data_IF_829160073173
#
_entry.id   IF_829160073173
#
_cell.length_a   1.000
_cell.length_b   1.000
_cell.length_c   1.000
_cell.angle_alpha   90.00
_cell.angle_beta   90.00
_cell.angle_gamma   90.00
#
_symmetry.space_group_name_H-M   'P 1'
#
loop_
_entity.id
_entity.type
_entity.pdbx_description
1 polymer ?
#
# COMPACT_ATOMS: atom_id res chain seq x y z
N UNK A 1 -12.18 -50.78 11.78
CA UNK A 1 -11.83 -50.39 10.47
C UNK A 1 -11.43 -48.87 10.37
N UNK A 2 -10.16 -48.40 10.75
CA UNK A 2 -9.24 -47.69 10.88
C UNK A 2 -7.70 -47.85 10.20
N UNK A 3 -7.70 -49.04 9.26
CA UNK A 3 -6.07 -48.78 9.01
C UNK A 3 -5.60 -48.68 7.89
N UNK A 4 -6.51 -47.81 6.46
CA UNK A 4 -6.62 -47.64 5.22
C UNK A 4 -6.55 -46.26 4.92
N UNK A 5 -6.47 -45.29 5.98
CA UNK A 5 -5.97 -43.86 5.99
C UNK A 5 -4.46 -43.14 5.79
N UNK A 6 -3.67 -44.25 6.42
CA UNK A 6 -2.46 -43.32 6.05
C UNK A 6 -1.38 -43.80 5.34
N UNK A 7 -1.57 -45.18 4.74
CA UNK A 7 -0.88 -45.49 3.26
C UNK A 7 -1.35 -44.62 2.23
N UNK A 8 -2.85 -44.41 2.04
CA UNK A 8 -3.26 -43.74 0.56
C UNK A 8 -2.63 -42.30 0.60
N UNK A 9 -2.51 -41.68 2.16
CA UNK A 9 -2.04 -40.29 1.78
C UNK A 9 -0.95 -40.08 2.01
N UNK A 10 0.49 -40.75 2.39
CA UNK A 10 1.49 -40.88 2.65
C UNK A 10 2.34 -40.06 1.75
N UNK A 11 1.89 -40.33 0.73
CA UNK A 11 2.86 -40.19 -0.47
C UNK A 11 2.36 -38.36 -0.81
N UNK A 12 1.53 -37.69 -0.53
CA UNK A 12 1.13 -36.82 -0.35
C UNK A 12 1.33 -35.80 0.87
N UNK A 13 1.84 -36.79 1.93
CA UNK A 13 2.17 -36.15 3.54
C UNK A 13 3.84 -35.67 2.78
N UNK A 14 4.52 -36.95 2.25
CA UNK A 14 5.81 -36.70 1.91
C UNK A 14 6.30 -35.50 1.11
N UNK A 15 5.03 -35.58 0.04
CA UNK A 15 5.14 -34.35 -0.78
C UNK A 15 5.52 -32.70 -0.19
N UNK A 16 4.23 -32.82 0.71
CA UNK A 16 3.72 -31.55 1.55
C UNK A 16 4.76 -31.22 1.97
N UNK A 17 5.93 -32.03 2.65
CA UNK A 17 7.03 -32.22 4.01
C UNK A 17 8.30 -31.51 2.80
N UNK A 18 8.48 -31.89 1.64
CA UNK A 18 9.14 -31.72 0.62
C UNK A 18 9.05 -30.46 -0.02
N UNK A 19 7.50 -29.84 -0.17
CA UNK A 19 7.17 -28.19 -0.33
C UNK A 19 7.60 -27.10 1.12
N UNK A 20 7.56 -27.97 1.87
CA UNK A 20 7.66 -27.48 3.16
C UNK A 20 9.24 -26.93 3.91
N UNK A 21 10.10 -27.97 3.30
CA UNK A 21 11.58 -27.63 3.19
C UNK A 21 11.96 -26.41 2.09
N UNK A 22 11.49 -26.68 0.73
CA UNK A 22 11.23 -25.61 -0.43
C UNK A 22 11.24 -24.76 0.34
N UNK A 23 10.03 -24.34 0.55
CA UNK A 23 9.49 -23.12 1.64
C UNK A 23 10.50 -22.26 2.65
N UNK A 24 10.69 -23.22 3.40
CA UNK A 24 11.99 -22.75 4.64
C UNK A 24 13.24 -22.57 3.78
N UNK A 25 13.60 -22.94 3.02
CA UNK A 25 15.00 -22.51 2.04
C UNK A 25 15.14 -21.28 1.58
N UNK A 26 13.81 -21.32 0.86
CA UNK A 26 13.68 -19.86 0.37
C UNK A 26 13.35 -18.68 1.21
N UNK A 27 12.97 -19.04 2.26
CA UNK A 27 12.53 -17.73 3.57
C UNK A 27 14.15 -17.63 3.95
N UNK A 28 14.70 -18.28 3.95
CA UNK A 28 16.40 -18.37 4.85
C UNK A 28 17.36 -17.47 3.42
N UNK A 29 16.60 -17.29 2.37
CA UNK A 29 17.45 -17.18 1.25
C UNK A 29 17.18 -15.89 0.74
N UNK A 30 15.85 -15.30 1.05
CA UNK A 30 15.32 -14.36 1.31
C UNK A 30 16.30 -13.48 2.22
N UNK A 31 15.74 -13.51 3.10
CA UNK A 31 16.38 -12.94 4.70
C UNK A 31 17.74 -12.74 4.59
N UNK A 32 19.16 -13.60 4.04
CA UNK A 32 19.44 -13.29 3.51
C UNK A 32 20.34 -12.47 2.30
N UNK A 33 19.53 -12.62 1.64
CA UNK A 33 19.08 -11.62 0.38
C UNK A 33 19.29 -10.11 1.20
N UNK A 34 18.19 -9.57 2.05
CA UNK A 34 17.99 -8.57 2.46
C UNK A 34 18.92 -8.01 3.22
N UNK A 35 19.92 -8.85 4.20
CA UNK A 35 20.91 -8.46 4.87
C UNK A 35 22.23 -8.26 3.90
N UNK A 36 22.25 -8.96 2.97
CA UNK A 36 23.12 -8.82 1.53
C UNK A 36 23.56 -7.25 1.42
N UNK A 37 22.07 -6.81 0.62
CA UNK A 37 21.41 -5.65 0.02
C UNK A 37 21.49 -4.57 1.19
N UNK A 38 21.29 -4.76 2.41
CA UNK A 38 20.89 -3.39 3.15
C UNK A 38 22.47 -3.35 3.54
N UNK A 39 23.17 -4.53 4.17
CA UNK A 39 24.31 -4.11 4.91
C UNK A 39 25.85 -4.19 4.18
N UNK A 40 25.86 -5.06 2.87
CA UNK A 40 27.50 -5.67 2.54
C UNK A 40 27.30 -5.21 1.65
N UNK A 41 26.49 -4.54 0.61
CA UNK A 41 26.43 -3.90 -0.90
C UNK A 41 26.59 -2.36 -0.69
N UNK A 42 27.80 -2.10 -1.15
CA UNK A 42 28.36 -0.20 -1.11
C UNK A 42 27.78 0.01 -3.11
N UNK A 43 27.13 0.69 -3.39
CA UNK A 43 26.76 0.86 -5.30
C UNK A 43 27.67 2.07 -5.50
N UNK A 44 28.09 1.99 -5.90
CA UNK A 44 28.84 3.35 -6.95
C UNK A 44 27.89 4.24 -7.70
N UNK A 45 27.20 5.00 -6.83
CA UNK A 45 26.14 6.20 -7.19
C UNK A 45 26.93 6.87 -8.52
N UNK A 46 28.26 6.98 -9.18
CA UNK A 46 28.86 7.60 -9.67
C UNK A 46 28.74 6.89 -11.35
N UNK A 47 28.48 5.38 -11.34
CA UNK A 47 28.54 4.56 -12.62
C UNK A 47 26.97 4.47 -12.23
N UNK A 48 26.72 5.13 -14.05
CA UNK A 48 25.61 4.75 -14.37
C UNK A 48 24.82 3.46 -14.18
N UNK A 49 25.69 2.72 -14.75
CA UNK A 49 25.43 0.83 -15.00
C UNK A 49 25.07 0.46 -13.36
N UNK A 50 25.33 0.87 -12.53
CA UNK A 50 25.55 0.61 -11.35
C UNK A 50 24.06 1.08 -10.61
N UNK A 51 23.59 2.34 -10.44
CA UNK A 51 22.40 2.93 -10.63
C UNK A 51 21.30 2.00 -11.15
N UNK A 52 21.71 1.84 -12.55
CA UNK A 52 20.77 0.97 -13.15
C UNK A 52 20.15 -0.67 -12.42
N UNK A 53 21.52 -1.07 -12.11
CA UNK A 53 21.24 -2.59 -11.94
C UNK A 53 20.91 -2.42 -9.99
N UNK A 54 21.06 -1.20 -9.32
CA UNK A 54 20.17 -0.92 -8.12
C UNK A 54 18.43 -0.83 -8.46
N UNK A 55 18.06 -0.26 -9.23
CA UNK A 55 16.82 0.34 -9.53
C UNK A 55 16.42 -1.26 -10.34
N UNK A 56 16.79 -2.06 -10.81
CA UNK A 56 16.59 -3.08 -11.04
C UNK A 56 16.50 -4.05 -9.96
N UNK A 57 17.23 -4.19 -9.07
CA UNK A 57 17.07 -5.00 -7.42
C UNK A 57 15.66 -4.30 -6.81
N UNK A 58 15.64 -3.20 -7.00
CA UNK A 58 14.44 -2.64 -5.94
C UNK A 58 13.12 -3.22 -6.53
N UNK A 59 13.07 -2.98 -8.39
CA UNK A 59 11.87 -3.66 -8.96
C UNK A 59 11.69 -4.81 -8.82
N UNK A 60 12.79 -5.95 -8.82
CA UNK A 60 12.69 -7.40 -7.95
C UNK A 60 11.75 -7.50 -6.59
N UNK A 61 12.55 -7.05 -5.76
CA UNK A 61 12.15 -6.72 -4.46
C UNK A 61 10.62 -6.55 -4.13
N UNK A 62 10.16 -5.20 -5.06
CA UNK A 62 8.82 -5.05 -5.39
C UNK A 62 8.04 -6.21 -5.81
N UNK A 63 8.62 -6.57 -6.41
CA UNK A 63 7.57 -8.38 -7.29
C UNK A 63 7.93 -8.96 -5.97
N UNK A 64 9.02 -9.48 -5.36
CA UNK A 64 8.97 -10.29 -4.04
C UNK A 64 7.47 -9.87 -3.51
N UNK A 65 7.53 -8.51 -2.93
CA UNK A 65 6.87 -7.99 -2.01
C UNK A 65 5.08 -8.16 -2.58
N UNK A 66 5.04 -8.52 -3.43
CA UNK A 66 3.60 -8.94 -4.06
C UNK A 66 3.55 -10.16 -3.74
N UNK A 67 4.34 -11.22 -4.40
CA UNK A 67 4.63 -12.37 -3.96
C UNK A 67 4.04 -12.72 -2.21
N UNK A 68 4.84 -12.28 -1.55
CA UNK A 68 5.05 -12.51 0.05
C UNK A 68 3.54 -11.91 0.49
N UNK A 69 2.84 -10.89 0.55
CA UNK A 69 1.61 -10.68 0.60
C UNK A 69 0.28 -11.52 1.53
N UNK A 70 0.26 -12.79 0.38
CA UNK A 70 -0.26 -13.61 0.85
C UNK A 70 0.42 -14.62 1.06
N UNK A 71 1.71 -14.71 1.74
CA UNK A 71 2.09 -16.07 1.55
C UNK A 71 2.45 -15.43 3.62
N UNK A 72 3.24 -15.19 3.78
CA UNK A 72 3.72 -14.62 4.90
C UNK A 72 4.01 -12.85 4.93
N UNK A 73 3.47 -12.65 5.90
CA UNK A 73 3.04 -11.24 6.14
C UNK A 73 4.34 -10.89 6.87
N UNK A 74 5.05 -11.51 7.86
CA UNK A 74 6.57 -10.84 8.37
C UNK A 74 7.51 -10.77 7.14
N UNK A 75 7.68 -11.86 6.37
CA UNK A 75 8.67 -11.53 5.38
C UNK A 75 8.16 -10.53 3.94
N UNK A 76 6.93 -10.05 4.03
CA UNK A 76 6.56 -9.18 3.19
C UNK A 76 7.03 -7.78 4.40
N UNK A 77 6.80 -7.64 5.02
CA UNK A 77 6.91 -6.17 6.00
C UNK A 77 8.32 -6.65 6.05
N UNK A 78 9.22 -7.20 6.42
CA UNK A 78 10.80 -7.32 6.30
C UNK A 78 11.29 -6.75 4.60
N UNK A 79 11.05 -7.45 3.61
CA UNK A 79 10.88 -6.80 2.47
C UNK A 79 10.62 -5.48 2.15
N UNK A 80 9.34 -4.97 2.10
CA UNK A 80 9.05 -3.61 2.04
C UNK A 80 10.40 -2.89 2.94
N UNK A 81 10.61 -3.04 4.07
CA UNK A 81 11.04 -2.28 5.13
C UNK A 81 12.83 -2.37 4.37
N UNK A 82 13.37 -3.50 4.08
CA UNK A 82 14.76 -3.48 3.33
C UNK A 82 14.34 -2.23 2.17
N UNK A 83 13.67 -2.68 0.91
CA UNK A 83 13.22 -1.57 -0.05
C UNK A 83 13.33 -0.01 0.15
N UNK A 84 12.51 -0.06 1.61
CA UNK A 84 12.26 1.25 1.81
C UNK A 84 14.12 2.43 2.29
N UNK A 85 14.49 0.92 2.80
CA UNK A 85 15.93 1.30 3.61
C UNK A 85 17.13 1.83 2.36
N UNK A 86 16.84 0.97 1.23
CA UNK A 86 17.72 1.14 0.06
C UNK A 86 17.23 2.61 -0.95
N UNK A 87 15.79 2.25 -0.70
CA UNK A 87 15.57 4.34 -1.63
C UNK A 87 15.79 5.20 -0.82
N UNK A 88 16.03 5.43 0.06
CA UNK A 88 16.14 6.14 1.10
C UNK A 88 17.26 6.55 1.05
N UNK A 89 18.39 5.86 1.07
CA UNK A 89 19.47 5.74 0.99
C UNK A 89 20.45 6.23 -0.11
N UNK A 90 20.22 5.97 -1.14
CA UNK A 90 20.07 6.41 -2.50
C UNK A 90 19.44 6.97 -3.35
N UNK A 91 18.07 7.91 -2.58
CA UNK A 91 16.99 8.92 -3.12
C UNK A 91 17.76 8.99 -3.90
N UNK A 92 18.41 10.39 -3.84
CA UNK A 92 18.90 11.32 -5.00
C UNK A 92 19.23 10.75 -6.32
N UNK A 93 20.34 9.85 -6.24
CA UNK A 93 20.74 9.17 -7.63
C UNK A 93 19.63 8.22 -8.35
N UNK A 94 18.99 6.89 -7.54
CA UNK A 94 17.96 6.45 -8.55
C UNK A 94 16.60 7.06 -8.74
N UNK A 95 16.52 8.30 -8.59
CA UNK A 95 14.99 9.22 -8.62
C UNK A 95 14.54 9.05 -9.76
N UNK A 96 15.94 9.47 -10.94
CA UNK A 96 15.34 9.02 -12.09
C UNK A 96 14.69 8.23 -12.90
N UNK A 97 15.63 6.81 -12.08
CA UNK A 97 15.34 5.46 -12.80
C UNK A 97 14.55 4.49 -12.15
N UNK A 98 13.60 5.10 -11.03
CA UNK A 98 13.16 4.36 -10.56
C UNK A 98 11.69 4.49 -10.78
N UNK A 99 10.93 2.87 -10.57
CA UNK A 99 9.76 2.96 -11.15
C UNK A 99 8.66 2.88 -9.65
N UNK A 100 7.97 3.76 -9.62
CA UNK A 100 6.67 4.42 -8.27
C UNK A 100 5.80 3.15 -8.64
N UNK A 101 5.08 2.93 -9.86
CA UNK A 101 4.03 2.39 -9.70
C UNK A 101 3.33 1.38 -9.46
N UNK A 102 4.48 0.49 -9.90
CA UNK A 102 3.87 -0.94 -8.69
C UNK A 102 4.67 -0.95 -7.34
N UNK A 103 5.17 -0.33 -6.65
CA UNK A 103 5.15 -0.17 -4.95
C UNK A 103 3.92 0.52 -4.82
N UNK A 104 3.25 1.52 -5.41
CA UNK A 104 2.51 2.64 -5.29
C UNK A 104 1.11 1.76 -5.24
N UNK A 105 0.98 0.90 -6.30
CA UNK A 105 -0.57 -0.07 -6.55
C UNK A 105 -0.45 -1.14 -5.78
N UNK A 106 0.82 -1.61 -5.40
CA UNK A 106 0.92 -2.41 -4.22
C UNK A 106 0.74 -2.11 -3.22
N UNK A 107 0.99 -1.10 -2.76
CA UNK A 107 0.68 -0.49 -1.77
C UNK A 107 -1.05 -0.21 -1.36
N UNK A 108 -1.39 0.55 -2.08
CA UNK A 108 -2.93 1.02 -2.18
C UNK A 108 -3.93 0.00 -2.53
N UNK A 109 -3.24 -1.37 -2.95
CA UNK A 109 -4.17 -2.65 -3.49
C UNK A 109 -4.17 -3.30 -1.79
N UNK A 110 -3.18 -3.27 -1.44
CA UNK A 110 -3.06 -3.89 0.02
C UNK A 110 -4.10 -3.41 0.94
N UNK A 111 -4.02 -2.00 1.65
CA UNK A 111 -4.81 -1.23 2.51
C UNK A 111 -6.46 -1.61 1.96
N UNK A 112 -6.78 -1.51 0.49
CA UNK A 112 -8.29 -1.80 0.22
C UNK A 112 -8.26 -2.79 0.73
N UNK A 113 -7.58 -4.05 0.31
CA UNK A 113 -7.44 -5.53 0.26
C UNK A 113 -8.04 -5.96 1.93
N UNK A 114 -7.20 -5.04 2.29
CA UNK A 114 -7.27 -5.60 4.16
C UNK A 114 -8.33 -4.80 4.59
N UNK A 115 -8.49 -3.70 3.98
CA UNK A 115 -10.12 -3.26 5.12
C UNK A 115 -11.20 -3.51 4.61
N UNK A 116 -11.47 -4.57 2.97
CA UNK A 116 -12.24 -5.14 3.08
C UNK A 116 -11.99 -6.39 3.51
N UNK A 117 -11.27 -7.47 3.70
CA UNK A 117 -10.87 -8.75 5.04
C UNK A 117 -11.74 -8.36 6.12
N UNK A 118 -11.45 -6.96 6.92
CA UNK A 118 -11.83 -6.68 7.78
C UNK A 118 -13.39 -6.07 8.30
N UNK A 119 -14.23 -6.15 6.67
CA UNK A 119 -15.77 -5.98 6.73
C UNK A 119 -16.15 -7.48 6.19
N UNK A 120 -15.80 -8.42 5.88
CA UNK A 120 -15.24 -9.98 5.87
C UNK A 120 -15.77 -10.98 7.17
N UNK A 121 -14.30 -10.34 7.87
CA UNK A 121 -14.44 -10.50 9.53
C UNK A 121 -15.51 -10.95 10.35
N UNK A 122 -16.08 -12.34 10.92
CA UNK A 122 -16.79 -11.90 12.55
C UNK A 122 -16.52 -10.52 13.46
N UNK A 123 -17.41 -10.01 13.45
CA UNK A 123 -17.25 -8.60 14.59
C UNK A 123 -16.80 -8.98 15.85
N UNK A 124 -17.27 -10.47 15.82
CA UNK A 124 -16.03 -10.99 17.73
C UNK A 124 -14.48 -11.35 17.50
N UNK A 125 -14.31 -11.15 15.98
CA UNK A 125 -12.71 -11.81 15.87
C UNK A 125 -11.86 -10.59 16.04
N UNK A 126 -12.11 -9.87 17.24
CA UNK A 126 -11.27 -8.66 17.53
C UNK A 126 -10.01 -8.58 17.26
N UNK A 127 -8.65 -9.58 17.74
CA UNK A 127 -7.54 -10.22 17.53
C UNK A 127 -7.19 -10.09 16.19
N UNK A 128 -8.02 -10.85 15.04
CA UNK A 128 -7.79 -10.52 13.82
C UNK A 128 -7.68 -9.46 12.94
N UNK A 129 -9.20 -8.41 13.56
CA UNK A 129 -9.34 -7.27 12.88
C UNK A 129 -8.11 -6.80 13.50
N UNK A 130 -7.69 -6.66 14.65
CA UNK A 130 -6.66 -5.66 15.16
C UNK A 130 -5.52 -5.88 14.76
N UNK A 131 -4.67 -7.37 14.23
CA UNK A 131 -3.81 -7.75 13.76
C UNK A 131 -3.54 -7.12 12.27
N UNK A 132 -4.68 -7.18 10.99
CA UNK A 132 -4.85 -7.04 10.07
C UNK A 132 -4.62 -5.56 10.28
N UNK A 133 -5.68 -4.39 11.15
CA UNK A 133 -5.14 -3.39 11.19
C UNK A 133 -3.54 -2.59 11.52
N UNK A 134 -2.99 -3.01 12.24
CA UNK A 134 -1.39 -2.90 12.74
C UNK A 134 -0.87 -3.01 11.26
N UNK A 135 -1.00 -3.87 10.29
CA UNK A 135 -0.40 -4.49 9.22
C UNK A 135 -0.66 -3.33 8.19
N UNK A 136 -2.10 -3.17 8.02
CA UNK A 136 -2.58 -2.13 6.99
C UNK A 136 -1.60 -0.79 7.33
N UNK A 137 -1.85 -0.21 8.57
CA UNK A 137 -0.96 0.55 8.66
C UNK A 137 0.45 1.15 8.82
N UNK A 138 1.14 -0.33 9.34
CA UNK A 138 2.48 -0.56 8.61
C UNK A 138 2.61 -0.04 7.06
N UNK A 139 1.95 -0.64 6.37
CA UNK A 139 1.65 0.03 4.39
C UNK A 139 1.52 0.75 4.09
N UNK A 140 0.84 1.46 5.23
CA UNK A 140 -0.33 2.96 4.89
C UNK A 140 1.61 3.87 5.15
N UNK A 141 2.33 3.66 6.02
CA UNK A 141 3.04 4.01 6.58
C UNK A 141 4.50 4.20 5.73
N UNK A 142 4.68 3.05 5.11
CA UNK A 142 5.49 2.90 4.44
C UNK A 142 5.70 3.57 3.02
N UNK A 143 4.03 3.08 2.13
CA UNK A 143 3.72 4.35 1.06
C UNK A 143 3.95 5.65 1.12
N UNK A 144 3.32 6.17 2.62
CA UNK A 144 3.97 7.79 3.06
C UNK A 144 4.90 8.06 2.77
N UNK A 145 5.47 7.60 3.48
CA UNK A 145 7.41 7.45 3.76
C UNK A 145 7.45 7.34 2.01
N UNK A 146 7.62 6.65 1.42
CA UNK A 146 7.84 6.68 0.08
C UNK A 146 7.59 7.64 -1.29
N UNK A 147 6.23 8.33 -0.79
CA UNK A 147 5.50 9.02 -1.16
C UNK A 147 6.22 10.64 -0.46
N UNK A 148 6.90 10.54 0.38
CA UNK A 148 7.78 11.79 0.80
C UNK A 148 9.11 11.93 0.41
N UNK A 149 9.80 10.66 0.51
CA UNK A 149 10.76 10.41 -0.10
C UNK A 149 10.90 10.86 -1.45
N UNK A 150 10.09 10.57 -2.35
CA UNK A 150 9.93 10.44 -3.92
C UNK A 150 8.88 12.11 -4.28
N UNK A 151 8.55 12.99 -3.97
CA UNK A 151 7.23 13.47 -3.68
C UNK A 151 7.62 14.66 -4.69
N UNK A 152 8.27 14.70 -5.59
CA UNK A 152 8.53 15.32 -7.07
C UNK A 152 8.04 14.27 -8.06
N UNK A 153 8.15 12.99 -7.88
CA UNK A 153 8.31 11.72 -8.91
C UNK A 153 6.21 10.91 -8.90
N UNK A 154 5.80 11.32 -7.34
CA UNK A 154 4.08 10.96 -7.13
C UNK A 154 2.95 12.01 -8.03
N UNK A 155 3.72 13.23 -8.43
CA UNK A 155 2.78 13.97 -9.44
C UNK A 155 2.37 13.08 -10.33
N UNK A 156 3.02 12.15 -10.94
CA UNK A 156 2.60 11.43 -12.36
C UNK A 156 1.94 10.55 -11.90
N UNK A 157 1.60 10.17 -10.69
CA UNK A 157 0.42 9.06 -10.37
C UNK A 157 -0.38 9.66 -9.34
N UNK A 158 -1.21 10.18 -9.55
CA UNK A 158 -2.13 11.28 -9.08
C UNK A 158 -3.10 10.52 -9.16
N UNK A 159 -3.18 9.77 -10.51
CA UNK A 159 -4.45 8.29 -10.48
C UNK A 159 -4.79 7.62 -9.89
N UNK A 160 -3.39 7.10 -9.74
CA UNK A 160 -3.24 6.16 -8.14
C UNK A 160 -4.37 6.33 -6.79
N UNK A 161 -3.42 7.45 -6.64
CA UNK A 161 -4.08 8.17 -5.24
C UNK A 161 -5.66 8.24 -5.02
N UNK A 162 -6.12 8.78 -6.40
CA UNK A 162 -7.48 8.63 -6.69
C UNK A 162 -8.30 7.76 -6.73
N UNK A 163 -7.86 6.77 -7.53
CA UNK A 163 -8.14 5.39 -7.09
C UNK A 163 -8.52 4.78 -6.13
N UNK A 164 -7.30 4.71 -5.05
CA UNK A 164 -7.02 4.36 -3.90
C UNK A 164 -8.36 5.02 -2.59
N UNK A 165 -7.92 6.60 -2.83
CA UNK A 165 -9.00 6.92 -2.09
C UNK A 165 -10.47 6.77 -2.34
N UNK A 166 -11.09 6.69 -3.66
CA UNK A 166 -12.25 6.20 -4.23
C UNK A 166 -12.37 4.91 -3.94
N UNK A 167 -11.88 3.72 -3.69
CA UNK A 167 -12.07 2.43 -3.26
C UNK A 167 -12.08 2.42 -1.67
N UNK A 168 -11.03 2.82 -0.82
CA UNK A 168 -11.06 3.40 0.74
C UNK A 168 -12.78 3.84 0.94
N UNK A 169 -12.88 5.08 0.29
CA UNK A 169 -14.12 5.09 0.83
C UNK A 169 -15.22 4.90 0.61
N UNK A 170 -15.58 4.08 -0.87
CA UNK A 170 -16.66 3.48 -0.64
C UNK A 170 -16.50 2.17 -0.22
N UNK A 171 -15.54 1.12 0.42
CA UNK A 171 -15.17 0.39 1.56
C UNK A 171 -15.68 0.81 2.70
N UNK A 172 -15.30 1.62 3.30
CA UNK A 172 -15.52 2.51 4.45
C UNK A 172 -16.46 3.21 5.17
N UNK A 173 -17.26 3.73 4.17
CA UNK A 173 -18.41 4.54 4.40
C UNK A 173 -19.88 3.85 4.77
N UNK A 174 -20.45 2.83 3.89
CA UNK A 174 -21.53 2.04 3.91
C UNK A 174 -21.46 1.11 5.11
N UNK A 175 -19.84 0.51 4.79
CA UNK A 175 -19.79 -1.06 5.31
C UNK A 175 -19.81 -0.71 6.79
N UNK A 176 -18.83 -0.01 7.22
CA UNK A 176 -18.46 0.06 9.00
C UNK A 176 -19.50 0.61 9.61
N UNK A 177 -20.55 1.68 9.03
CA UNK A 177 -21.66 1.98 9.61
C UNK A 177 -22.73 0.73 9.90
N UNK A 178 -23.08 -0.41 8.91
CA UNK A 178 -24.01 -1.34 9.06
C UNK A 178 -23.10 -2.40 9.73
N UNK A 179 -21.57 -2.52 9.92
CA UNK A 179 -21.48 -3.87 11.00
C UNK A 179 -21.22 -3.25 12.82
N UNK A 180 -21.94 -3.66 13.23
CA UNK A 180 -22.12 -3.43 14.71
C UNK A 180 -20.91 -3.55 15.25
N UNK A 181 -19.78 -2.97 14.86
CA UNK A 181 -18.41 -3.07 15.43
C UNK A 181 -18.19 -2.58 16.73
N UNK A 182 -17.30 -3.18 17.78
CA UNK A 182 -17.08 -2.35 19.06
C UNK A 182 -16.49 -0.85 18.51
N UNK A 183 -16.71 -0.29 19.83
CA UNK A 183 -16.54 1.10 20.04
C UNK A 183 -14.34 1.13 19.82
N UNK A 184 -13.85 0.48 20.55
CA UNK A 184 -12.69 -0.01 20.36
C UNK A 184 -12.10 -0.39 19.20
N UNK A 185 -12.99 -1.43 18.29
CA UNK A 185 -12.15 -1.44 17.01
C UNK A 185 -12.68 -0.15 15.95
N UNK A 186 -13.57 0.79 16.34
CA UNK A 186 -13.79 1.48 14.94
C UNK A 186 -12.94 2.79 15.94
N UNK A 187 -12.19 3.03 17.13
CA UNK A 187 -10.94 4.29 17.66
C UNK A 187 -9.63 3.61 17.15
N UNK A 188 -9.70 2.20 17.39
CA UNK A 188 -8.68 1.50 16.77
C UNK A 188 -8.32 1.99 15.11
N UNK A 189 -9.37 1.34 14.28
CA UNK A 189 -9.35 2.27 12.83
C UNK A 189 -8.77 3.41 13.14
N UNK A 190 -9.23 3.97 13.20
CA UNK A 190 -9.70 5.80 12.91
C UNK A 190 -8.44 6.15 13.50
N UNK A 191 -7.74 6.04 14.79
CA UNK A 191 -6.33 5.91 15.09
C UNK A 191 -5.18 5.40 13.76
N UNK A 192 -5.32 4.23 13.64
CA UNK A 192 -4.23 3.71 12.54
C UNK A 192 -4.38 4.05 11.36
N UNK A 193 -5.73 4.23 10.37
CA UNK A 193 -5.79 4.33 9.50
C UNK A 193 -6.38 5.40 8.95
N UNK A 194 -7.71 6.14 9.62
CA UNK A 194 -8.29 7.81 8.95
C UNK A 194 -7.15 8.39 9.00
N UNK A 195 -6.83 8.39 10.25
CA UNK A 195 -5.36 10.01 10.46
C UNK A 195 -4.61 9.78 9.92
N UNK A 196 -4.24 8.81 9.68
CA UNK A 196 -2.77 8.73 8.49
C UNK A 196 -3.40 9.17 6.97
N UNK A 197 -4.39 8.26 6.61
CA UNK A 197 -4.97 8.56 5.51
C UNK A 197 -5.13 10.62 5.36
N UNK A 198 -5.97 11.08 6.33
CA UNK A 198 -6.03 12.39 6.12
C UNK A 198 -5.14 13.15 5.96
N UNK A 199 -4.07 12.97 6.93
CA UNK A 199 -2.84 13.68 6.91
C UNK A 199 -2.11 13.34 5.34
N UNK A 200 -2.21 12.05 4.81
CA UNK A 200 -1.76 12.17 3.38
C UNK A 200 -2.62 12.95 2.09
N UNK A 201 -4.06 12.64 2.89
CA UNK A 201 -4.65 13.86 1.56
C UNK A 201 -4.50 14.55 1.98
N UNK A 202 -4.12 15.83 2.97
CA UNK A 202 -3.81 16.39 3.43
C UNK A 202 -2.54 17.71 2.69
N UNK A 203 -1.66 16.60 2.33
CA UNK A 203 -0.71 16.53 1.41
C UNK A 203 -0.88 16.76 -0.19
N UNK A 204 -1.38 16.18 -0.54
CA UNK A 204 -1.86 15.12 -1.85
C UNK A 204 -2.32 16.76 -2.62
N UNK A 205 -3.56 17.01 -1.32
CA UNK A 205 -4.46 18.30 -1.96
C UNK A 205 -3.74 19.76 -2.48
N UNK A 206 -1.77 19.72 -1.73
CA UNK A 206 -1.31 20.86 -2.14
C UNK A 206 -0.49 20.28 -3.64
N UNK A 207 -0.45 19.56 -4.20
CA UNK A 207 -0.23 19.69 -5.55
C UNK A 207 -1.34 19.32 -6.83
N UNK A 208 -0.96 20.71 -7.67
CA UNK A 208 -1.73 21.78 -8.52
C UNK A 208 -2.23 19.90 -9.63
N UNK A 209 -1.73 19.31 -9.36
CA UNK A 209 -1.83 17.61 -10.48
C UNK A 209 -2.63 17.18 -9.89
N UNK A 210 -2.72 16.66 -8.31
CA UNK A 210 -3.98 16.71 -7.81
C UNK A 210 -5.12 16.62 -8.08
N UNK A 211 -5.40 17.90 -8.92
CA UNK A 211 -7.07 18.50 -9.87
C UNK A 211 -6.91 18.74 -10.88
N UNK A 212 -5.98 17.71 -11.48
CA UNK A 212 -6.20 17.79 -13.17
C UNK A 212 -7.00 17.50 -13.64
N UNK A 213 -7.83 18.26 -14.79
CA UNK A 213 -9.40 18.44 -15.07
C UNK A 213 -9.44 17.25 -15.74
N UNK A 214 -8.20 16.55 -17.08
CA UNK A 214 -8.49 15.61 -17.66
C UNK A 214 -8.38 13.90 -16.86
N UNK A 215 -7.67 14.11 -15.55
CA UNK A 215 -7.46 13.12 -14.64
C UNK A 215 -9.15 13.10 -14.31
N UNK A 216 -9.50 14.21 -13.38
CA UNK A 216 -11.25 13.95 -13.34
C UNK A 216 -12.35 13.39 -14.09
N UNK A 217 -12.31 13.99 -15.48
CA UNK A 217 -12.89 13.28 -16.60
C UNK A 217 -12.99 12.37 -16.69
N UNK A 218 -11.77 11.90 -16.80
CA UNK A 218 -11.09 10.30 -16.86
C UNK A 218 -11.93 9.03 -16.00
N UNK A 219 -12.03 9.74 -14.14
CA UNK A 219 -12.37 9.12 -13.09
C UNK A 219 -13.83 9.01 -13.61
N UNK A 220 -14.64 10.13 -13.70
CA UNK A 220 -15.95 10.40 -14.05
C UNK A 220 -16.62 9.67 -15.13
N UNK A 221 -15.76 9.42 -16.31
CA UNK A 221 -15.97 8.58 -17.04
C UNK A 221 -15.79 6.82 -16.52
N UNK A 222 -15.12 6.33 -16.38
CA UNK A 222 -15.05 5.26 -16.01
C UNK A 222 -15.51 4.78 -14.58
N UNK A 223 -15.99 5.58 -13.67
CA UNK A 223 -16.24 5.34 -11.91
C UNK A 223 -17.85 5.21 -11.98
N UNK A 224 -18.57 5.36 -12.98
CA UNK A 224 -20.25 5.45 -13.11
C UNK A 224 -20.27 6.65 -11.86
N UNK A 225 -20.10 7.29 -10.98
CA UNK A 225 -20.23 8.33 -10.25
C UNK A 225 -20.94 7.54 -8.95
N UNK A 226 -19.49 6.95 -8.71
CA UNK A 226 -19.34 5.77 -7.48
C UNK A 226 -19.62 6.92 -6.64
N UNK A 227 -20.24 6.30 -5.20
CA UNK A 227 -20.58 7.03 -3.94
C UNK A 227 -19.02 7.29 -3.37
N UNK A 228 -18.25 6.42 -3.46
CA UNK A 228 -16.64 6.42 -3.08
C UNK A 228 -15.91 7.93 -4.09
N UNK A 229 -16.32 8.06 -5.35
CA UNK A 229 -16.20 9.30 -5.84
C UNK A 229 -16.41 10.64 -5.06
N UNK A 230 -17.76 10.59 -4.63
CA UNK A 230 -18.15 11.76 -3.98
C UNK A 230 -17.90 12.26 -2.66
N UNK A 231 -17.62 10.80 -2.42
CA UNK A 231 -16.91 10.78 -0.09
C UNK A 231 -15.71 11.50 -0.71
N UNK A 232 -14.89 11.22 -1.33
CA UNK A 232 -13.31 12.23 -1.67
C UNK A 232 -13.40 13.27 -2.27
N UNK A 233 -14.55 13.31 -3.33
CA UNK A 233 -14.48 14.96 -3.93
C UNK A 233 -15.40 16.26 -2.97
N UNK A 234 -15.78 15.40 -2.07
CA UNK A 234 -16.77 16.39 -0.85
C UNK A 234 -15.61 16.44 0.45
N UNK A 235 -14.43 15.56 0.62
CA UNK A 235 -13.60 15.69 1.35
C UNK A 235 -11.98 16.48 1.13
N UNK A 236 -12.29 16.37 -0.45
CA UNK A 236 -11.10 17.18 -0.95
C UNK A 236 -11.82 19.31 -0.70
N UNK A 237 -13.26 19.18 -1.57
CA UNK A 237 -13.80 20.35 -1.39
C UNK A 237 -13.95 21.20 0.36
N UNK A 238 -14.43 19.99 1.16
CA UNK A 238 -14.19 20.87 2.38
C UNK A 238 -12.87 21.24 2.65
N UNK A 239 -11.58 20.34 2.41
CA UNK A 239 -10.27 21.27 2.73
C UNK A 239 -9.83 22.16 2.04
N UNK A 240 -10.23 22.77 0.86
CA UNK A 240 -9.97 23.41 0.04
C UNK A 240 -10.60 24.55 0.46
N UNK A 241 -11.90 24.61 0.85
CA UNK A 241 -12.55 25.64 1.57
C UNK A 241 -11.75 26.07 2.97
N UNK A 242 -11.51 25.20 3.68
CA UNK A 242 -10.86 25.43 4.98
C UNK A 242 -9.73 26.13 4.83
N UNK A 243 -9.08 25.89 3.89
CA UNK A 243 -7.31 26.01 3.58
C UNK A 243 -7.48 27.77 2.84
N UNK A 244 -8.48 27.94 2.44
CA UNK A 244 -9.03 29.52 1.72
C UNK A 244 -9.50 30.08 2.61
N UNK A 245 -9.58 30.03 4.05
CA UNK A 245 -9.57 30.92 5.17
C UNK A 245 -7.88 31.41 5.61
N UNK A 246 -7.01 30.79 5.15
CA UNK A 246 -5.54 31.07 5.36
C UNK A 246 -4.79 31.99 3.98
N UNK A 247 -5.04 31.33 2.90
CA UNK A 247 -4.37 32.25 1.73
C UNK A 247 -5.21 32.06 0.49
N UNK A 248 -5.20 33.76 -0.33
CA UNK A 248 -6.10 34.13 -1.27
C UNK A 248 -5.02 33.26 -2.55
N UNK A 249 -5.82 32.47 -3.26
CA UNK A 249 -5.12 31.55 -4.62
C UNK A 249 -6.68 30.82 -5.21
N UNK A 250 -6.87 31.65 -6.12
CA UNK A 250 -8.07 30.83 -6.63
C UNK A 250 -8.10 29.95 -7.34
N UNK A 251 -9.02 29.14 -6.82
CA UNK A 251 -9.30 27.52 -7.52
C UNK A 251 -10.57 28.19 -8.45
N UNK A 252 -10.23 28.76 -10.12
CA UNK A 252 -11.62 28.50 -10.63
C UNK A 252 -12.32 27.02 -10.81
N UNK A 253 -12.92 26.60 -9.73
CA UNK A 253 -13.79 25.86 -10.46
C UNK A 253 -14.90 26.15 -11.17
N UNK A 254 -14.78 26.10 -12.68
CA UNK A 254 -16.14 26.13 -13.43
C UNK A 254 -16.49 24.83 -13.95
N UNK A 255 -18.12 25.23 -12.91
CA UNK A 255 -19.00 24.23 -12.83
C UNK A 255 -19.71 24.94 -14.02
N UNK A 256 -19.89 23.70 -14.85
CA UNK A 256 -21.03 23.37 -15.91
C UNK A 256 -21.70 22.74 -16.21
#
# INVERSE_FOLDING_TARGET
DNFFSNNVYKIYFESLSEVLVIFKKAQDIHVKLLNLLDNCLIYNISCETEVTSLTNVLDNLAEIGDVLSGMNVKSMADNWKSYMNITQKYADDISKYLNLERPLLFFTNEIVRSINSILELNINDDKNITHTLKISNFILRVMVKLCDTFSKKIVVHMDIFWHFFINFYSAYSPAVKNKQFSQNTIDLFRSLICNCLEDFLNKLVQFEEFYNVQLLESLIENTDCSLGFILVTNKVLQKLVSNHNDTVTRVNIVLY
#
